data_IF_512644954258
#
_entry.id   IF_512644954258
#
_cell.length_a   1.000
_cell.length_b   1.000
_cell.length_c   1.000
_cell.angle_alpha   90.00
_cell.angle_beta   90.00
_cell.angle_gamma   90.00
#
_symmetry.space_group_name_H-M   'P 1'
#
loop_
_entity.id
_entity.type
_entity.pdbx_description
1 polymer ?
#
# COMPACT_ATOMS: atom_id res chain seq x y z
N UNK A 1 -0.81 -12.35 10.11
CA UNK A 1 -0.45 -10.74 10.43
C UNK A 1 -0.19 -10.70 12.07
N UNK A 2 0.26 -9.63 12.71
CA UNK A 2 0.63 -9.81 13.83
C UNK A 2 0.52 -8.15 14.19
N UNK A 3 -0.76 -8.15 15.54
CA UNK A 3 -1.01 -6.57 15.85
C UNK A 3 -0.26 -6.29 16.52
N UNK A 4 0.60 -5.22 16.99
CA UNK A 4 1.08 -4.47 18.34
C UNK A 4 0.48 -4.25 19.13
N UNK A 5 1.05 -4.65 20.35
CA UNK A 5 0.12 -4.20 21.65
C UNK A 5 -0.04 -2.52 22.19
N UNK A 6 0.80 -2.00 21.04
CA UNK A 6 0.62 -0.37 21.00
C UNK A 6 -0.46 0.33 19.96
N UNK A 7 -1.01 -0.62 19.34
CA UNK A 7 -1.86 -0.26 18.68
C UNK A 7 -2.91 0.26 19.03
N UNK A 8 -3.52 1.51 17.93
CA UNK A 8 -4.95 2.40 19.26
C UNK A 8 -6.10 1.51 18.17
N UNK A 9 -5.98 0.86 17.23
CA UNK A 9 -7.10 0.45 16.63
C UNK A 9 -7.07 -1.53 16.57
N UNK A 10 -7.93 -1.79 16.67
CA UNK A 10 -7.99 -3.70 16.58
C UNK A 10 -7.85 -3.81 15.43
N UNK A 11 -7.87 -5.23 14.96
CA UNK A 11 -7.89 -6.15 13.86
C UNK A 11 -9.22 -5.49 12.99
N UNK A 12 -9.93 -5.47 13.33
CA UNK A 12 -11.31 -5.19 12.49
C UNK A 12 -11.42 -3.90 11.65
N UNK A 13 -10.98 -2.81 12.63
CA UNK A 13 -10.87 -1.84 12.67
C UNK A 13 -9.84 -1.01 11.34
N UNK A 14 -8.66 -1.76 11.70
CA UNK A 14 -7.84 -1.67 10.64
C UNK A 14 -7.88 -1.92 9.58
N UNK A 15 -8.67 -3.41 9.43
CA UNK A 15 -9.34 -3.62 8.01
C UNK A 15 -10.09 -3.19 7.56
N UNK A 16 -11.43 -2.08 8.20
CA UNK A 16 -12.00 -1.23 7.98
C UNK A 16 -11.42 0.31 7.47
N UNK A 17 -10.54 0.53 7.98
CA UNK A 17 -9.80 1.91 7.67
C UNK A 17 -9.04 1.47 6.45
N UNK A 18 -8.58 0.42 6.40
CA UNK A 18 -7.36 0.18 4.56
C UNK A 18 -8.25 -0.27 3.40
N UNK A 19 -9.53 -0.88 3.88
CA UNK A 19 -10.82 -1.07 2.88
C UNK A 19 -11.12 0.12 2.64
N UNK A 20 -11.93 1.34 3.48
CA UNK A 20 -12.98 2.91 3.08
C UNK A 20 -11.62 3.31 2.07
N UNK A 21 -10.47 3.55 2.65
CA UNK A 21 -9.85 5.06 2.09
C UNK A 21 -9.33 4.96 1.29
N UNK A 22 -9.31 5.75 -0.04
CA UNK A 22 -8.26 5.76 -1.31
C UNK A 22 -7.55 6.84 -1.25
N UNK A 23 -6.41 6.37 -0.50
CA UNK A 23 -4.80 7.00 -0.78
C UNK A 23 -4.11 6.07 -0.74
N UNK A 24 -2.74 6.28 -1.40
CA UNK A 24 -1.92 5.40 -1.84
C UNK A 24 -1.54 4.94 -0.28
N UNK A 25 -0.71 3.79 -0.40
CA UNK A 25 0.22 3.43 0.52
C UNK A 25 1.70 3.82 0.10
N UNK A 26 2.08 4.32 1.02
CA UNK A 26 3.62 4.88 1.49
C UNK A 26 4.81 2.96 1.24
N UNK A 27 5.56 3.21 1.17
CA UNK A 27 6.27 1.64 1.21
C UNK A 27 7.59 2.25 0.68
N UNK A 28 8.61 1.94 2.44
CA UNK A 28 10.12 2.12 2.61
C UNK A 28 10.77 0.94 2.13
N UNK A 29 11.72 0.85 1.47
CA UNK A 29 12.99 -0.08 1.12
C UNK A 29 14.34 0.64 1.27
N UNK A 30 15.07 -0.90 1.36
CA UNK A 30 16.53 0.10 2.08
C UNK A 30 17.54 -0.33 0.48
N UNK A 31 18.18 0.99 0.04
CA UNK A 31 19.25 0.74 -0.79
C UNK A 31 19.98 0.82 -0.19
N UNK A 32 20.97 0.06 0.11
CA UNK A 32 22.17 -0.29 0.85
C UNK A 32 21.84 0.55 2.39
N UNK A 33 22.03 1.16 2.63
CA UNK A 33 22.06 1.80 4.11
C UNK A 33 20.96 3.29 4.32
N UNK A 34 20.45 3.29 3.05
CA UNK A 34 19.50 4.19 2.96
C UNK A 34 18.02 3.90 2.68
N UNK A 35 16.56 4.43 3.51
CA UNK A 35 15.68 3.58 3.04
C UNK A 35 15.31 4.70 1.88
N UNK A 36 14.73 4.21 0.97
CA UNK A 36 14.15 4.42 -0.18
C UNK A 36 12.54 4.56 0.49
N UNK A 37 11.35 5.76 -0.39
CA UNK A 37 10.28 5.88 0.02
C UNK A 37 9.63 5.68 -1.27
N UNK A 38 8.32 5.20 -1.45
CA UNK A 38 7.34 5.19 -2.89
C UNK A 38 6.17 5.20 -2.48
N UNK A 39 4.95 6.17 -3.22
CA UNK A 39 4.03 5.90 -3.09
C UNK A 39 3.44 5.22 -4.23
N UNK A 40 2.36 4.54 -3.97
CA UNK A 40 1.86 3.44 -4.99
C UNK A 40 0.28 2.96 -4.17
N UNK A 41 -0.79 3.20 -5.74
CA UNK A 41 -2.41 2.46 -5.21
C UNK A 41 -2.41 1.27 -4.60
N UNK A 42 -3.02 0.61 -3.97
CA UNK A 42 -2.85 -0.24 -3.22
C UNK A 42 -4.89 -0.62 -3.27
N UNK A 43 -4.85 -2.14 -3.27
CA UNK A 43 -5.91 -2.14 -2.28
C UNK A 43 -5.61 -3.72 -1.34
N UNK A 44 -6.35 -3.82 -0.34
CA UNK A 44 -6.08 -4.86 0.74
C UNK A 44 -7.06 -5.50 0.19
N UNK A 45 -6.07 -6.94 0.32
CA UNK A 45 -6.80 -8.67 0.36
C UNK A 45 -7.01 -8.91 1.99
N UNK A 46 -8.21 -9.21 2.46
CA UNK A 46 -8.36 -9.52 3.64
C UNK A 46 -8.17 -10.90 4.33
N UNK A 47 -8.40 -11.98 3.25
CA UNK A 47 -8.19 -13.01 3.19
C UNK A 47 -6.26 -13.47 3.01
N UNK A 48 -5.98 -13.09 2.06
CA UNK A 48 -4.82 -12.97 1.74
C UNK A 48 -3.69 -12.10 2.72
N UNK A 49 -3.95 -11.73 4.10
CA UNK A 49 -3.69 -10.39 4.97
C UNK A 49 -2.49 -10.21 3.84
N UNK A 50 -2.71 -9.36 2.73
CA UNK A 50 -1.84 -8.61 1.87
C UNK A 50 -2.09 -7.18 1.19
N UNK A 51 -1.77 -6.37 1.11
CA UNK A 51 -1.70 -5.32 0.40
C UNK A 51 -1.07 -5.40 -1.23
N UNK A 52 -1.74 -5.69 -2.16
CA UNK A 52 -1.81 -5.83 -3.53
C UNK A 52 -1.36 -4.15 -4.07
N UNK A 53 -0.29 -4.27 -4.50
CA UNK A 53 0.54 -2.86 -5.64
C UNK A 53 0.80 -3.12 -6.92
N UNK A 54 0.34 -2.49 -7.68
CA UNK A 54 1.21 -2.53 -9.01
C UNK A 54 2.32 -1.42 -9.63
N UNK A 55 3.19 -1.55 -10.12
CA UNK A 55 4.52 -0.80 -10.25
C UNK A 55 5.41 -1.35 -11.79
N UNK A 56 5.76 -0.52 -12.73
CA UNK A 56 6.17 -0.98 -13.71
C UNK A 56 7.52 -1.44 -13.60
N UNK A 57 7.64 -2.11 -14.70
CA UNK A 57 9.14 -3.36 -14.39
C UNK A 57 10.02 -2.87 -14.34
N UNK A 58 10.37 -1.29 -14.87
CA UNK A 58 11.74 -0.61 -15.10
C UNK A 58 11.79 0.29 -13.88
N UNK A 59 10.90 0.21 -12.92
CA UNK A 59 10.64 1.54 -11.49
C UNK A 59 11.59 0.99 -10.60
N UNK A 60 12.23 2.00 -10.46
CA UNK A 60 13.27 1.49 -8.96
C UNK A 60 13.05 1.14 -8.08
N UNK A 61 11.69 0.56 -7.53
CA UNK A 61 11.14 0.64 -6.24
C UNK A 61 11.52 -1.42 -6.85
N UNK A 62 10.87 -1.52 -8.27
CA UNK A 62 10.96 -2.93 -8.43
C UNK A 62 12.74 -3.42 -8.40
N UNK A 63 13.32 -2.93 -8.90
CA UNK A 63 14.60 -2.98 -8.35
C UNK A 63 15.40 -3.05 -7.12
N UNK A 64 14.95 -2.61 -6.19
CA UNK A 64 14.95 -2.86 -5.04
C UNK A 64 14.49 -3.68 -4.58
N UNK A 65 12.87 -4.44 -4.82
CA UNK A 65 12.21 -5.11 -4.02
C UNK A 65 12.90 -6.90 -4.67
N UNK A 66 13.79 -6.73 -5.88
CA UNK A 66 14.37 -7.96 -6.22
C UNK A 66 15.73 -8.35 -5.47
N UNK A 67 16.34 -7.14 -5.16
CA UNK A 67 17.10 -7.40 -3.96
C UNK A 67 16.80 -7.80 -2.77
N UNK A 68 16.08 -6.93 -1.94
CA UNK A 68 15.58 -6.57 -1.17
C UNK A 68 13.59 -7.01 -0.50
N UNK A 69 13.21 -8.10 0.04
CA UNK A 69 11.84 -8.37 -0.28
C UNK A 69 11.38 -8.09 0.91
N UNK A 70 12.30 -7.20 2.30
CA UNK A 70 11.56 -6.71 3.33
C UNK A 70 11.38 -4.97 2.95
N UNK A 71 10.20 -4.39 3.51
CA UNK A 71 9.81 -3.01 3.52
C UNK A 71 8.87 -2.67 4.88
N UNK A 72 9.04 -1.65 4.85
CA UNK A 72 8.15 -1.02 5.85
C UNK A 72 7.06 -0.06 5.03
N UNK A 73 5.51 0.02 5.86
CA UNK A 73 4.41 0.68 5.22
C UNK A 73 4.02 1.72 5.87
N UNK A 74 3.30 2.66 5.56
CA UNK A 74 2.19 3.65 6.20
C UNK A 74 1.14 3.69 4.78
N UNK A 75 0.01 3.87 5.65
CA UNK A 75 -1.46 3.65 4.94
C UNK A 75 -1.87 5.14 6.24
N UNK A 76 -1.79 6.55 5.77
CA UNK A 76 -2.40 7.82 6.59
C UNK A 76 -2.49 8.76 6.05
N UNK A 77 -3.84 9.67 5.79
CA UNK A 77 -4.28 10.87 5.31
C UNK A 77 -3.43 12.18 5.76
N UNK A 78 -3.49 12.94 5.14
CA UNK A 78 -2.53 14.30 5.39
C UNK A 78 -2.81 15.37 6.10
N UNK A 79 -4.65 15.16 6.14
CA UNK A 79 -5.10 16.05 6.77
C UNK A 79 -5.62 15.94 8.10
N UNK A 80 -5.44 16.85 9.22
CA UNK A 80 -5.96 16.30 10.80
C UNK A 80 -7.42 16.05 10.57
N UNK A 81 -7.80 14.99 11.60
CA UNK A 81 -6.95 14.60 12.87
C UNK A 81 -6.35 13.39 12.15
N UNK A 82 -5.01 13.86 12.97
CA UNK A 82 -3.67 12.67 11.88
C UNK A 82 -3.85 11.52 12.87
N UNK A 83 -4.45 9.92 12.12
CA UNK A 83 -4.45 8.87 12.08
C UNK A 83 -4.16 7.85 11.13
N UNK A 84 -3.40 6.50 11.00
CA UNK A 84 -3.03 6.04 10.10
C UNK A 84 -2.66 4.52 10.51
N UNK A 85 -2.12 3.55 9.60
CA UNK A 85 -1.57 1.84 9.95
C UNK A 85 -0.42 2.41 9.20
N UNK A 86 0.26 1.88 10.10
CA UNK A 86 2.04 1.32 9.31
C UNK A 86 2.37 0.20 10.13
N UNK A 87 3.50 -0.50 9.44
CA UNK A 87 3.99 -2.16 9.44
C UNK A 87 5.26 -2.21 9.30
N UNK A 88 5.65 -3.06 9.15
CA UNK A 88 6.90 -4.15 8.26
C UNK A 88 6.39 -5.35 7.59
N UNK A 89 6.86 -5.97 6.97
CA UNK A 89 6.44 -6.64 5.51
C UNK A 89 7.14 -7.16 4.62
N UNK A 90 6.70 -8.31 4.17
CA UNK A 90 7.55 -8.74 3.11
C UNK A 90 6.83 -8.60 1.87
N UNK A 91 7.59 -8.19 1.10
CA UNK A 91 6.87 -8.22 -0.52
C UNK A 91 7.21 -9.45 -1.75
N UNK A 92 6.64 -9.36 -1.94
CA UNK A 92 6.61 -11.02 -3.34
C UNK A 92 6.21 -10.26 -4.83
N UNK A 93 7.35 -10.67 -5.92
CA UNK A 93 6.64 -9.97 -6.86
C UNK A 93 6.03 -11.51 -7.96
N UNK A 94 5.07 -10.68 -8.83
CA UNK A 94 4.53 -11.98 -10.15
C UNK A 94 3.92 -11.21 -10.78
N UNK A 95 4.31 -11.37 -11.89
CA UNK A 95 3.59 -10.89 -13.53
C UNK A 95 2.20 -11.48 -13.29
N UNK A 96 1.73 -12.67 -13.47
CA UNK A 96 0.68 -13.66 -12.83
C UNK A 96 -0.18 -12.36 -12.42
N UNK A 97 -1.54 -12.16 -12.70
CA UNK A 97 -2.59 -11.59 -11.98
C UNK A 97 -2.04 -9.70 -11.92
N UNK A 98 -0.94 -8.57 -12.35
CA UNK A 98 -0.83 -7.92 -12.55
C UNK A 98 -1.65 -6.73 -13.45
N UNK A 99 -2.29 -7.52 -14.31
CA UNK A 99 -3.40 -6.97 -15.09
C UNK A 99 -4.62 -6.29 -14.47
N UNK A 100 -5.54 -7.93 -13.85
CA UNK A 100 -6.15 -7.47 -13.14
C UNK A 100 -6.52 -6.69 -11.64
N UNK A 101 -5.06 -6.97 -11.38
CA UNK A 101 -4.99 -5.82 -10.21
C UNK A 101 -4.33 -4.79 -10.67
N UNK A 102 -3.59 -3.93 -11.87
CA UNK A 102 -4.32 -2.96 -12.23
C UNK A 102 -5.06 -2.16 -12.66
N UNK A 103 -6.46 -3.25 -13.58
CA UNK A 103 -7.67 -3.01 -13.98
C UNK A 103 -8.23 -2.31 -12.27
N UNK A 104 -8.61 -3.05 -11.44
CA UNK A 104 -9.50 -2.93 -9.98
C UNK A 104 -8.63 -1.97 -9.28
N UNK A 105 -7.64 -1.50 -9.42
CA UNK A 105 -6.42 -0.28 -8.65
C UNK A 105 -7.04 1.05 -9.56
N UNK A 106 -7.19 1.20 -11.33
CA UNK A 106 -7.71 2.02 -11.56
C UNK A 106 -9.11 2.49 -11.47
N UNK A 107 -9.87 1.63 -11.49
CA UNK A 107 -11.20 1.29 -10.88
C UNK A 107 -11.00 2.27 -9.32
N UNK A 108 -10.50 2.05 -8.68
CA UNK A 108 -10.44 2.77 -6.96
C UNK A 108 -10.21 3.71 -6.65
N UNK A 109 -9.25 4.16 -7.54
CA UNK A 109 -8.80 5.39 -7.34
C UNK A 109 -9.18 6.45 -8.52
N UNK A 110 -9.51 6.08 -9.86
CA UNK A 110 -9.80 7.12 -10.85
C UNK A 110 -11.12 6.85 -11.02
N UNK A 111 -11.87 5.84 -11.04
CA UNK A 111 -13.22 5.31 -11.40
C UNK A 111 -13.28 5.93 -12.98
N UNK A 112 -14.55 6.93 -13.10
CA UNK A 112 -14.75 7.65 -14.02
C UNK A 112 -13.97 8.77 -14.49
N UNK A 113 -12.68 9.80 -13.60
CA UNK A 113 -12.53 10.59 -13.78
C UNK A 113 -11.57 11.16 -14.30
N UNK A 114 -10.38 10.29 -14.61
CA UNK A 114 -9.49 10.54 -15.73
C UNK A 114 -9.06 9.15 -16.70
N UNK A 115 -10.43 9.26 -17.25
CA UNK A 115 -10.21 7.44 -18.54
C UNK A 115 -9.09 7.40 -19.97
N UNK A 116 -8.55 8.84 -19.71
CA UNK A 116 -6.99 8.88 -20.53
C UNK A 116 -6.10 8.16 -19.51
N UNK A 117 -5.77 8.52 -18.85
CA UNK A 117 -4.66 7.84 -17.49
C UNK A 117 -5.02 6.99 -17.73
N UNK A 118 -6.31 6.04 -17.35
CA UNK A 118 -6.80 4.58 -17.07
C UNK A 118 -6.24 4.17 -18.16
N UNK A 119 -6.34 4.51 -19.89
CA UNK A 119 -6.43 3.46 -21.18
C UNK A 119 -5.12 3.70 -21.09
N UNK A 120 -3.81 4.40 -20.93
CA UNK A 120 -2.76 4.42 -21.10
C UNK A 120 -1.74 3.63 -20.20
N UNK A 121 -2.26 3.68 -18.70
CA UNK A 121 -2.57 2.50 -17.93
C UNK A 121 -2.26 1.18 -18.78
N UNK A 122 -3.81 0.58 -18.66
CA UNK A 122 -4.19 -0.43 -19.23
C UNK A 122 -3.41 -0.72 -20.24
N UNK A 123 -3.07 -0.05 -21.41
CA UNK A 123 -2.21 -0.51 -22.58
C UNK A 123 -0.63 -1.02 -22.37
N UNK A 124 -0.30 -0.24 -21.08
CA UNK A 124 1.50 -1.51 -20.37
C UNK A 124 0.57 -2.55 -19.56
N UNK A 125 -0.12 -2.89 -19.30
CA UNK A 125 -0.40 -4.05 -18.00
C UNK A 125 0.84 -5.35 -18.08
N UNK A 126 1.06 -5.57 -19.27
CA UNK A 126 2.08 -6.87 -19.64
C UNK A 126 3.65 -6.52 -18.95
N UNK A 127 3.69 -5.20 -18.86
CA UNK A 127 4.77 -4.93 -18.14
C UNK A 127 4.99 -4.24 -16.56
N UNK A 128 3.83 -4.58 -16.36
CA UNK A 128 3.64 -4.57 -14.59
C UNK A 128 4.19 -5.77 -13.91
N UNK A 129 4.42 -5.33 -12.45
CA UNK A 129 4.31 -6.68 -11.94
C UNK A 129 3.21 -6.30 -11.01
N UNK A 130 2.87 -7.16 -10.06
CA UNK A 130 2.04 -7.15 -9.02
C UNK A 130 2.85 -7.38 -7.41
N UNK A 131 3.26 -6.70 -7.03
CA UNK A 131 3.53 -6.62 -5.87
C UNK A 131 2.54 -7.02 -4.38
N UNK A 132 2.62 -7.82 -4.29
CA UNK A 132 1.86 -8.70 -2.83
C UNK A 132 2.73 -8.53 -1.85
N UNK A 133 2.19 -7.22 -0.27
CA UNK A 133 3.17 -7.19 0.34
C UNK A 133 2.40 -7.77 1.55
N UNK A 134 2.89 -8.68 1.97
CA UNK A 134 2.20 -9.10 3.46
C UNK A 134 3.01 -8.69 4.63
N UNK A 135 2.23 -8.44 6.00
CA UNK A 135 2.71 -7.52 7.10
C UNK A 135 3.10 -8.58 7.68
N UNK A 136 4.40 -8.52 8.40
CA UNK A 136 4.83 -9.44 9.24
C UNK A 136 4.26 -8.59 10.16
N UNK A 137 4.05 -7.82 10.72
CA UNK A 137 3.42 -6.88 12.19
C UNK A 137 2.67 -5.77 11.90
N UNK A 138 1.61 -5.02 12.18
CA UNK A 138 0.81 -4.25 11.86
C UNK A 138 0.82 -3.11 12.70
N UNK A 139 0.54 -2.12 13.23
CA UNK A 139 -0.12 -0.97 14.34
C UNK A 139 -0.53 0.28 13.90
N UNK A 140 -1.54 0.78 14.44
CA UNK A 140 -1.94 2.26 14.25
C UNK A 140 -2.04 2.99 14.98
N UNK A 141 -2.13 4.20 14.73
CA UNK A 141 -1.90 5.87 15.64
C UNK A 141 -3.44 6.38 15.31
N UNK A 142 -3.91 6.44 16.37
CA UNK A 142 -4.90 7.97 16.37
C UNK A 142 -4.77 8.76 17.26
N UNK A 143 -4.48 10.22 16.78
CA UNK A 143 -4.39 11.28 17.46
C UNK A 143 -5.50 12.27 17.63
N UNK A 144 -7.01 11.88 17.33
CA UNK A 144 -7.87 12.19 17.31
C UNK A 144 -8.60 13.35 18.59
N UNK A 145 -8.26 12.56 19.17
CA UNK A 145 -8.61 13.07 20.97
C UNK A 145 -7.97 14.06 21.62
N UNK A 146 -6.38 13.94 21.02
CA UNK A 146 -5.41 15.06 21.65
C UNK A 146 -5.38 15.77 20.61
N UNK A 147 -6.06 16.19 19.61
CA UNK A 147 -6.94 17.12 18.63
C UNK A 147 -7.88 18.13 18.72
N UNK A 148 -8.75 17.25 19.58
CA UNK A 148 -9.90 18.06 19.99
C UNK A 148 -9.98 18.99 21.42
N UNK A 149 -8.68 18.91 21.87
CA UNK A 149 -8.31 19.47 23.25
C UNK A 149 -7.55 20.98 22.99
N UNK A 150 -7.56 21.26 21.73
CA UNK A 150 -6.93 22.46 21.67
C UNK A 150 -7.39 23.51 21.20
#
# INVERSE_FOLDING_TARGET
MKLSAKSAWDTPSILHFLNDVTIPIRIAVNKGDSPVICSLWYAFDAEAEAFMCVSHESSHLIELLKQNHRCAFEVAPNDPPYHGVRGQGRASLTRAGAGDALKALTERYLGDTNQELARWLLDRADQEYLIRLKPVWISSWDYGRRMESV
#
